data_IF_756866786359
#
_entry.id   IF_756866786359
#
_cell.length_a   1.000
_cell.length_b   1.000
_cell.length_c   1.000
_cell.angle_alpha   90.00
_cell.angle_beta   90.00
_cell.angle_gamma   90.00
#
_symmetry.space_group_name_H-M   'P 1'
#
loop_
_entity.id
_entity.type
_entity.pdbx_description
1 polymer ?
#
# COMPACT_ATOMS: atom_id res chain seq x y z
N UNK A 1 -21.81 16.42 -12.15
CA UNK A 1 -21.82 16.44 -10.82
C UNK A 1 -20.61 17.31 -10.25
N UNK A 2 -21.12 18.51 -9.07
CA UNK A 2 -20.45 19.41 -8.30
C UNK A 2 -19.81 18.74 -7.13
N UNK A 3 -18.56 19.33 -6.99
CA UNK A 3 -18.09 19.01 -5.83
C UNK A 3 -18.59 18.85 -4.49
N UNK A 4 -19.57 19.90 -4.32
CA UNK A 4 -20.32 19.77 -3.25
C UNK A 4 -20.94 18.27 -3.38
N UNK A 5 -21.51 18.01 -4.08
CA UNK A 5 -22.09 16.91 -4.10
C UNK A 5 -21.44 15.58 -4.21
N UNK A 6 -20.07 15.66 -4.30
CA UNK A 6 -18.98 14.69 -3.67
C UNK A 6 -18.69 14.68 -2.19
N UNK A 7 -18.81 15.55 -1.50
CA UNK A 7 -18.50 15.77 -0.34
C UNK A 7 -19.77 15.47 0.59
N UNK A 8 -20.64 14.61 0.53
CA UNK A 8 -21.32 13.49 1.56
C UNK A 8 -19.96 12.32 1.91
N UNK A 9 -18.92 13.02 2.15
CA UNK A 9 -18.25 12.01 3.28
C UNK A 9 -18.70 11.10 3.98
N UNK A 10 -18.92 9.77 3.84
CA UNK A 10 -19.66 8.78 4.26
C UNK A 10 -19.77 8.78 6.03
N UNK A 11 -20.24 10.35 6.45
CA UNK A 11 -19.89 10.05 7.88
C UNK A 11 -20.13 9.03 9.17
N UNK A 12 -21.24 8.12 8.53
CA UNK A 12 -21.49 7.32 9.45
C UNK A 12 -20.73 5.97 9.31
N UNK A 13 -20.16 5.35 9.98
CA UNK A 13 -19.16 4.04 10.12
C UNK A 13 -18.02 4.21 9.46
N UNK A 14 -17.86 5.09 8.92
CA UNK A 14 -16.34 5.36 8.00
C UNK A 14 -15.52 6.28 9.19
N UNK A 15 -14.22 5.94 9.33
CA UNK A 15 -13.53 6.48 10.34
C UNK A 15 -12.10 6.85 9.01
N UNK A 16 -11.78 8.15 10.20
CA UNK A 16 -10.50 8.76 9.85
C UNK A 16 -9.29 8.89 10.62
N UNK A 17 -8.09 8.05 10.02
CA UNK A 17 -7.20 7.78 10.42
C UNK A 17 -6.30 8.96 10.54
N UNK A 18 -5.10 8.58 11.18
CA UNK A 18 -4.74 9.92 11.64
C UNK A 18 -3.20 10.25 11.16
N UNK A 19 -2.77 9.09 10.88
CA UNK A 19 -1.45 9.30 10.18
C UNK A 19 -0.35 7.48 9.21
N UNK A 20 0.02 7.31 8.84
CA UNK A 20 1.01 6.30 8.29
C UNK A 20 0.69 5.77 6.69
N UNK A 21 1.63 4.55 6.13
CA UNK A 21 1.01 3.68 4.90
C UNK A 21 -0.24 2.98 4.93
N UNK A 22 -1.23 2.94 4.13
CA UNK A 22 -2.38 2.95 4.11
C UNK A 22 -2.64 1.26 4.29
N UNK A 23 -2.08 0.86 3.07
CA UNK A 23 -1.85 -0.65 2.95
C UNK A 23 -1.82 -2.07 3.98
N UNK A 24 -0.23 -1.39 4.87
CA UNK A 24 -0.29 -2.00 5.98
C UNK A 24 -1.18 -2.12 7.28
N UNK A 25 -1.90 -1.10 7.43
CA UNK A 25 -2.79 -0.96 8.30
C UNK A 25 -4.25 -1.83 7.83
N UNK A 26 -4.50 -1.69 6.22
CA UNK A 26 -5.49 -2.01 6.28
C UNK A 26 -5.51 -3.70 5.83
N UNK A 27 -4.57 -4.10 5.70
CA UNK A 27 -4.21 -5.47 5.43
C UNK A 27 -4.09 -6.25 7.76
N UNK A 28 -4.26 -5.24 8.28
CA UNK A 28 -3.90 -5.52 9.86
C UNK A 28 -5.88 -5.75 10.38
N UNK A 29 -6.55 -4.81 9.66
CA UNK A 29 -7.73 -4.63 9.83
C UNK A 29 -8.72 -5.07 9.47
N UNK A 30 -8.48 -5.48 8.09
CA UNK A 30 -9.41 -6.26 6.93
C UNK A 30 -8.67 -6.70 5.92
N UNK A 31 -7.71 -7.86 6.54
CA UNK A 31 -7.07 -8.69 5.73
C UNK A 31 -7.38 -9.66 5.00
N UNK A 32 -9.00 -9.68 4.58
CA UNK A 32 -9.47 -10.23 3.26
C UNK A 32 -9.31 -9.32 1.78
N UNK A 33 -9.37 -8.23 2.28
CA UNK A 33 -9.52 -6.86 1.29
C UNK A 33 -9.10 -6.85 0.29
N UNK A 34 -9.13 -6.13 -0.67
CA UNK A 34 -8.64 -6.46 -1.86
C UNK A 34 -8.46 -5.32 -2.80
N UNK A 35 -7.46 -4.29 -2.98
CA UNK A 35 -7.33 -3.49 -3.73
C UNK A 35 -7.73 -3.27 -5.45
N UNK A 36 -8.30 -2.21 -5.63
CA UNK A 36 -8.43 -1.81 -7.18
C UNK A 36 -7.89 -0.23 -6.99
N UNK A 37 -6.93 -0.10 -7.92
CA UNK A 37 -6.80 1.00 -8.01
C UNK A 37 -7.17 1.97 -9.60
N UNK A 38 -8.14 2.73 -8.85
CA UNK A 38 -8.35 3.64 -10.68
C UNK A 38 -7.34 5.13 -10.83
N UNK A 39 -6.69 4.89 -11.68
CA UNK A 39 -5.49 5.91 -12.04
C UNK A 39 -6.25 7.09 -12.23
N UNK A 40 -7.29 7.16 -13.09
CA UNK A 40 -8.26 8.35 -13.81
C UNK A 40 -8.71 9.28 -12.51
N UNK A 41 -8.93 8.76 -11.53
CA UNK A 41 -9.27 9.18 -9.89
C UNK A 41 -8.30 9.30 -9.10
N UNK A 42 -7.68 9.00 -9.36
CA UNK A 42 -5.77 8.56 -8.72
C UNK A 42 -6.41 8.31 -6.84
N UNK A 43 -7.57 6.95 -6.94
CA UNK A 43 -8.07 6.71 -6.11
C UNK A 43 -7.96 4.78 -5.28
N UNK A 44 -7.00 4.41 -4.73
CA UNK A 44 -7.45 2.70 -4.49
C UNK A 44 -8.93 2.70 -3.22
N UNK A 45 -9.18 1.91 -3.47
CA UNK A 45 -10.54 1.51 -3.50
C UNK A 45 -10.44 -0.36 -2.46
N UNK A 46 -10.67 -0.42 -1.27
CA UNK A 46 -10.33 -1.53 -0.88
C UNK A 46 -11.66 -2.74 -0.87
N UNK A 47 -11.96 -3.75 -1.12
CA UNK A 47 -13.34 -4.55 -0.65
C UNK A 47 -12.93 -5.85 0.17
N UNK A 48 -13.78 -5.74 0.98
CA UNK A 48 -13.56 -7.42 1.71
C UNK A 48 -14.78 -8.00 0.83
N UNK A 49 -15.02 -9.84 0.21
CA UNK A 49 -15.54 -9.55 -0.80
C UNK A 49 -16.62 -8.61 -1.85
N UNK A 50 -17.72 -7.97 -1.31
CA UNK A 50 -18.68 -6.89 -2.14
C UNK A 50 -18.56 -5.74 -1.44
N UNK A 51 -17.79 -5.69 -0.56
CA UNK A 51 -18.10 -4.82 0.73
C UNK A 51 -17.39 -3.73 0.56
N UNK A 52 -16.77 -2.53 0.13
CA UNK A 52 -16.00 -1.30 -0.02
C UNK A 52 -16.10 -1.14 1.82
N UNK A 53 -14.62 -1.23 2.22
CA UNK A 53 -14.09 -1.08 3.30
C UNK A 53 -12.67 0.39 3.54
N UNK A 54 -12.48 0.45 2.46
CA UNK A 54 -11.55 1.50 2.62
C UNK A 54 -11.27 2.44 1.50
N UNK A 55 -11.16 3.11 1.52
CA UNK A 55 -11.13 3.92 0.31
C UNK A 55 -9.36 5.26 0.61
N UNK A 56 -8.63 5.04 -0.45
CA UNK A 56 -7.17 6.03 -0.45
C UNK A 56 -7.37 6.84 -1.60
N UNK A 57 -7.21 8.27 -0.93
CA UNK A 57 -7.05 9.62 -2.22
C UNK A 57 -5.39 9.64 -2.46
N UNK A 58 -4.95 9.21 -3.62
CA UNK A 58 -3.83 9.83 -3.77
C UNK A 58 -3.69 11.32 -4.51
N UNK A 59 -2.83 12.22 -4.26
CA UNK A 59 -2.61 13.14 -5.05
C UNK A 59 -2.23 14.69 -4.10
N UNK A 60 -2.97 16.20 -4.37
CA UNK A 60 -2.81 16.91 -3.62
C UNK A 60 -2.96 17.16 -2.81
N UNK A 61 -3.92 17.25 -1.90
CA UNK A 61 -4.44 17.22 -1.22
C UNK A 61 -4.33 16.52 1.04
N UNK A 62 -2.91 15.95 0.50
CA UNK A 62 -2.56 15.24 1.52
C UNK A 62 -2.79 13.73 1.02
N UNK A 63 -2.01 12.55 1.41
CA UNK A 63 -2.95 11.02 1.98
C UNK A 63 -4.34 11.65 2.59
N UNK A 64 -5.39 11.40 1.88
CA UNK A 64 -6.65 11.30 2.41
C UNK A 64 -7.56 9.92 2.68
N UNK A 65 -7.29 9.31 3.27
CA UNK A 65 -7.80 7.84 3.61
C UNK A 65 -9.06 7.72 4.52
N UNK A 66 -10.03 6.64 4.51
CA UNK A 66 -10.63 6.52 5.56
C UNK A 66 -11.50 5.05 5.36
N UNK A 67 -11.91 4.26 6.59
CA UNK A 67 -11.94 3.18 6.30
C UNK A 67 -13.42 3.06 7.32
N UNK A 68 -14.10 2.17 6.89
CA UNK A 68 -15.18 1.59 7.81
C UNK A 68 -14.60 1.05 9.03
N UNK A 69 -15.04 0.95 10.57
CA UNK A 69 -15.52 0.44 11.38
C UNK A 69 -15.54 -0.92 11.26
N UNK A 70 -14.79 -1.88 12.00
CA UNK A 70 -15.08 -3.26 11.67
C UNK A 70 -16.41 -3.54 12.41
N UNK A 71 -17.19 -4.50 11.62
CA UNK A 71 -18.02 -5.11 12.37
C UNK A 71 -17.92 -6.16 13.87
N UNK A 72 -18.51 -6.23 14.56
CA UNK A 72 -18.60 -6.39 15.99
C UNK A 72 -18.06 -8.05 15.63
N UNK A 73 -18.53 -8.71 15.76
CA UNK A 73 -18.31 -10.25 15.03
C UNK A 73 -16.80 -10.32 14.15
N UNK A 74 -16.19 -9.48 13.96
CA UNK A 74 -15.13 -9.35 12.94
C UNK A 74 -13.99 -10.31 13.72
N UNK A 75 -13.48 -10.89 13.06
CA UNK A 75 -12.39 -12.28 13.44
C UNK A 75 -10.97 -11.97 12.82
N UNK A 76 -9.94 -11.97 13.79
CA UNK A 76 -8.65 -11.83 13.02
C UNK A 76 -8.12 -12.63 11.99
N UNK A 77 -7.27 -12.50 11.27
CA UNK A 77 -6.47 -13.49 10.66
C UNK A 77 -6.32 -14.98 11.04
N UNK A 78 -6.29 -16.15 10.52
CA UNK A 78 -6.58 -17.26 11.97
C UNK A 78 -4.42 -17.31 11.60
N UNK A 79 -4.36 -17.94 12.91
CA UNK A 79 -3.23 -18.03 13.24
C UNK A 79 -2.23 -18.51 11.55
N UNK A 80 -2.07 -19.43 11.08
CA UNK A 80 -1.90 -20.69 10.06
C UNK A 80 -1.90 -19.83 9.10
N UNK A 81 -2.74 -19.02 8.89
CA UNK A 81 -3.01 -17.67 7.37
C UNK A 81 -1.56 -16.62 7.90
N UNK A 82 -1.71 -16.16 8.89
CA UNK A 82 -0.67 -15.12 9.46
C UNK A 82 1.04 -15.65 9.20
N UNK A 83 1.04 -17.34 9.71
CA UNK A 83 2.20 -17.54 9.66
C UNK A 83 2.53 -17.74 7.83
N UNK A 84 2.13 -18.08 7.27
CA UNK A 84 2.18 -18.07 5.84
C UNK A 84 2.37 -16.51 5.23
N UNK A 85 1.51 -15.66 5.43
CA UNK A 85 1.84 -14.41 4.71
C UNK A 85 3.00 -13.95 5.63
N UNK A 86 3.34 -13.88 6.68
CA UNK A 86 4.64 -13.51 7.54
C UNK A 86 5.80 -14.03 6.46
N UNK A 87 5.81 -15.47 6.39
CA UNK A 87 6.76 -16.20 5.33
C UNK A 87 7.27 -15.64 3.84
N UNK A 88 5.77 -15.31 3.47
CA UNK A 88 6.01 -14.70 2.02
C UNK A 88 6.58 -13.71 1.61
N UNK A 89 6.09 -12.31 2.97
CA UNK A 89 6.63 -11.39 3.00
C UNK A 89 8.16 -11.25 3.14
N UNK A 90 8.90 -11.81 3.98
CA UNK A 90 10.35 -12.28 4.39
C UNK A 90 10.59 -12.88 3.00
N UNK A 91 10.46 -13.45 2.21
CA UNK A 91 10.32 -14.25 1.07
C UNK A 91 10.57 -13.42 0.33
N UNK A 92 9.84 -12.28 -0.19
CA UNK A 92 10.02 -11.39 -1.06
C UNK A 92 10.96 -10.03 -0.66
N UNK A 93 11.23 -9.65 0.86
CA UNK A 93 11.91 -9.25 1.16
C UNK A 93 13.99 -9.25 0.86
N UNK A 94 13.84 -10.96 1.12
CA UNK A 94 14.89 -11.33 1.18
C UNK A 94 15.31 -11.36 -0.98
N UNK A 95 14.28 -11.41 -1.49
CA UNK A 95 14.39 -11.58 -3.17
C UNK A 95 14.83 -10.54 -3.97
N UNK A 96 14.09 -9.26 -3.21
CA UNK A 96 14.06 -8.10 -3.36
C UNK A 96 15.65 -7.79 -2.76
N UNK A 97 16.41 -7.96 -1.73
CA UNK A 97 17.79 -7.18 -1.37
C UNK A 97 18.74 -8.08 -2.33
N UNK A 98 18.39 -9.65 -2.69
CA UNK A 98 19.17 -9.97 -3.42
C UNK A 98 19.42 -9.61 -4.83
N UNK A 99 18.43 -9.35 -5.36
CA UNK A 99 18.23 -8.59 -6.61
C UNK A 99 19.28 -7.22 -6.42
N UNK A 100 18.90 -6.38 -5.46
CA UNK A 100 19.72 -5.17 -4.80
C UNK A 100 21.17 -5.08 -4.77
N UNK A 101 21.27 -6.57 -3.98
CA UNK A 101 23.26 -6.72 -3.81
C UNK A 101 23.40 -7.08 -5.64
N UNK A 102 22.76 -7.75 -6.44
CA UNK A 102 23.21 -8.06 -7.81
C UNK A 102 23.31 -6.82 -9.02
N UNK A 103 22.25 -5.65 -8.57
CA UNK A 103 22.25 -4.56 -9.11
C UNK A 103 23.52 -3.32 -8.67
N UNK A 104 23.70 -3.49 -7.21
CA UNK A 104 24.81 -3.03 -6.76
C UNK A 104 26.11 -3.43 -7.48
N UNK A 105 26.48 -4.41 -7.18
CA UNK A 105 27.55 -5.19 -7.69
C UNK A 105 27.96 -4.51 -9.35
N UNK A 106 26.42 -4.48 -10.18
CA UNK A 106 26.99 -4.11 -11.59
C UNK A 106 27.19 -2.81 -11.79
N UNK A 107 26.70 -1.63 -10.22
CA UNK A 107 26.92 -0.53 -10.69
C UNK A 107 28.04 -0.09 -10.32
N UNK A 108 29.06 -0.61 -9.26
CA UNK A 108 30.38 -0.52 -8.79
C UNK A 108 31.16 -0.76 -10.03
N UNK A 109 31.10 -2.49 -10.60
CA UNK A 109 32.13 -2.46 -11.70
C UNK A 109 31.92 -1.37 -13.11
N UNK A 110 30.62 -0.98 -13.22
CA UNK A 110 30.83 -0.03 -14.44
C UNK A 110 31.44 1.47 -14.18
N UNK A 111 31.41 1.76 -12.64
CA UNK A 111 31.73 2.64 -12.09
C UNK A 111 33.64 2.56 -12.25
N UNK A 112 33.75 1.82 -11.96
CA UNK A 112 35.73 1.50 -12.23
C UNK A 112 36.52 1.20 -13.66
N UNK A 113 35.18 0.92 -14.55
CA UNK A 113 35.92 1.05 -16.13
C UNK A 113 35.80 2.37 -17.01
N UNK A 114 35.51 3.77 -16.19
CA UNK A 114 34.96 4.58 -16.25
C UNK A 114 37.08 6.05 -16.39
N UNK A 115 37.02 5.90 -17.93
CA UNK A 115 38.21 6.54 -18.11
C UNK A 115 38.25 7.79 -17.25
N UNK A 116 39.41 8.72 -16.36
CA UNK A 116 39.64 9.40 -16.10
C UNK A 116 39.38 10.64 -17.47
N UNK A 117 38.23 11.60 -17.83
CA UNK A 117 38.19 12.47 -18.67
C UNK A 117 39.73 13.46 -18.44
N UNK A 118 40.33 12.92 -19.97
CA UNK A 118 41.79 14.01 -19.94
C UNK A 118 40.93 15.72 -19.54
N UNK A 119 42.10 15.99 -19.10
CA UNK A 119 41.91 17.73 -18.49
C UNK A 119 42.30 18.46 -20.12
N UNK A 120 41.47 19.56 -20.64
CA UNK A 120 42.30 20.34 -21.71
C UNK A 120 43.02 21.11 -21.38
#
# INVERSE_FOLDING_TARGET
MRDSDLTERPGKGWTPWKEGPVDLEIDRVWWAARVLHFAKLNVSCWFDGSDLVAIEHWGFRRPKWTMKNKPRDWQPLPEVYRIAREEEQAAALERFRASQAVNRARVLKLSEGRPTPAQP
#
